data_IF_588523383295
#
_entry.id   IF_588523383295
#
_cell.length_a   1.000
_cell.length_b   1.000
_cell.length_c   1.000
_cell.angle_alpha   90.00
_cell.angle_beta   90.00
_cell.angle_gamma   90.00
#
_symmetry.space_group_name_H-M   'P 1'
#
loop_
_entity.id
_entity.type
_entity.pdbx_description
1 polymer ?
#
# COMPACT_ATOMS: atom_id res chain seq x y z
N UNK A 1 43.63 -9.35 -31.33
CA UNK A 1 42.50 -9.67 -32.20
C UNK A 1 41.38 -10.58 -30.78
N UNK A 2 39.89 -9.86 -31.18
CA UNK A 2 38.64 -10.57 -30.99
C UNK A 2 38.80 -11.95 -29.48
N UNK A 3 37.78 -12.09 -28.63
CA UNK A 3 36.23 -10.78 -28.27
C UNK A 3 35.60 -12.10 -27.30
N UNK A 4 34.48 -11.48 -26.78
CA UNK A 4 33.36 -11.24 -26.42
C UNK A 4 33.61 -12.37 -24.56
N UNK A 5 32.95 -11.63 -24.02
CA UNK A 5 31.40 -10.68 -23.55
C UNK A 5 30.47 -12.08 -22.93
N UNK A 6 30.11 -11.42 -21.71
CA UNK A 6 28.99 -12.14 -20.87
C UNK A 6 29.10 -11.42 -19.83
N UNK A 7 28.90 -10.47 -19.75
CA UNK A 7 28.15 -9.75 -18.40
C UNK A 7 26.49 -10.63 -17.30
N UNK A 8 27.30 -10.95 -16.36
CA UNK A 8 26.62 -11.12 -15.47
C UNK A 8 26.27 -9.81 -14.49
N UNK A 9 25.14 -9.16 -14.66
CA UNK A 9 24.94 -8.96 -13.87
C UNK A 9 23.90 -9.50 -13.21
N UNK A 10 24.43 -10.21 -12.54
CA UNK A 10 23.68 -10.78 -11.83
C UNK A 10 22.79 -9.39 -10.51
N UNK A 11 21.92 -9.04 -10.57
CA UNK A 11 20.90 -7.66 -10.11
C UNK A 11 21.28 -7.99 -8.85
N UNK A 12 22.21 -6.53 -8.55
CA UNK A 12 21.35 -6.29 -7.08
C UNK A 12 20.43 -5.72 -7.03
N UNK A 13 19.39 -6.06 -7.31
CA UNK A 13 18.06 -5.43 -6.78
C UNK A 13 17.92 -5.22 -5.42
N UNK A 14 19.03 -4.15 -4.95
CA UNK A 14 18.91 -3.85 -3.85
C UNK A 14 16.97 -3.68 -3.28
N UNK A 15 16.82 -4.28 -2.56
CA UNK A 15 15.19 -4.70 -2.00
C UNK A 15 14.64 -2.91 -1.52
N UNK A 16 14.13 -3.11 -2.96
CA UNK A 16 13.19 -1.50 -3.13
C UNK A 16 12.47 -1.62 -1.52
N UNK A 17 12.78 -1.11 -0.38
CA UNK A 17 11.83 -1.02 0.51
C UNK A 17 11.97 0.55 0.75
N UNK A 18 9.77 0.62 0.66
CA UNK A 18 9.42 2.14 1.02
C UNK A 18 9.11 2.21 2.11
N UNK A 19 8.66 3.64 2.79
CA UNK A 19 7.60 4.05 3.93
C UNK A 19 6.46 4.04 3.28
N UNK A 20 5.19 3.77 3.64
CA UNK A 20 3.93 3.78 3.00
C UNK A 20 3.12 4.14 4.26
N UNK A 21 1.77 4.37 4.26
CA UNK A 21 0.70 4.93 4.92
C UNK A 21 -0.19 4.12 5.15
N UNK A 22 -0.87 3.40 6.24
CA UNK A 22 -2.01 2.62 6.40
C UNK A 22 -3.17 3.55 7.54
N UNK A 23 -4.16 4.05 6.99
CA UNK A 23 -5.34 5.14 7.55
C UNK A 23 -6.10 3.85 7.82
N UNK A 24 -6.45 3.77 9.11
CA UNK A 24 -7.57 3.05 9.49
C UNK A 24 -8.22 3.09 10.79
N UNK A 25 -9.14 2.52 11.64
CA UNK A 25 -9.69 2.70 12.85
C UNK A 25 -8.57 2.38 14.48
N UNK A 26 -8.28 3.05 15.06
CA UNK A 26 -7.31 2.68 16.22
C UNK A 26 -7.18 1.03 16.62
N UNK A 27 -8.99 0.26 16.88
CA UNK A 27 -9.09 -0.93 17.28
C UNK A 27 -8.51 -1.26 15.73
N UNK A 28 -8.79 -1.20 14.73
CA UNK A 28 -7.78 -1.94 13.60
C UNK A 28 -6.32 -2.18 13.66
N UNK A 29 -6.01 -0.80 13.95
CA UNK A 29 -4.28 -0.46 13.84
C UNK A 29 -3.92 -1.14 15.01
N UNK A 30 -4.73 -1.61 16.21
CA UNK A 30 -4.07 -2.43 17.26
C UNK A 30 -3.99 -4.04 16.93
N UNK A 31 -5.25 -4.29 16.38
CA UNK A 31 -5.07 -5.91 15.33
C UNK A 31 -4.10 -6.05 14.51
N UNK A 32 -3.65 -5.00 13.76
CA UNK A 32 -2.82 -4.99 12.91
C UNK A 32 -1.56 -5.25 13.51
N UNK A 33 -1.18 -5.12 14.13
CA UNK A 33 -0.15 -3.97 15.40
C UNK A 33 0.47 -5.57 15.90
N UNK A 34 -0.75 -6.41 16.29
CA UNK A 34 -1.37 -7.73 16.90
C UNK A 34 -0.50 -9.21 16.21
N UNK A 35 -1.53 -9.41 14.96
CA UNK A 35 -1.88 -10.18 14.37
C UNK A 35 -1.17 -10.03 12.66
N UNK A 36 0.01 -8.64 12.33
CA UNK A 36 -0.22 -8.02 10.55
C UNK A 36 -1.49 -8.18 10.01
N UNK A 37 -0.58 -7.35 8.72
CA UNK A 37 -2.22 -7.14 7.67
C UNK A 37 -3.02 -8.37 7.43
N UNK A 38 -4.36 -8.21 7.24
CA UNK A 38 -4.97 -9.65 6.48
C UNK A 38 -5.52 -8.38 5.11
N UNK A 39 -5.30 -8.92 4.03
CA UNK A 39 -6.05 -8.53 2.99
C UNK A 39 -7.13 -7.96 3.03
N UNK A 40 -8.03 -6.94 2.17
CA UNK A 40 -9.02 -7.04 2.10
C UNK A 40 -9.91 -7.86 1.64
N UNK A 41 -11.26 -8.32 1.75
CA UNK A 41 -11.98 -9.18 1.10
C UNK A 41 -12.44 -8.72 -0.60
N UNK A 42 -12.54 -7.55 -0.63
CA UNK A 42 -13.10 -6.36 -1.91
C UNK A 42 -12.44 -5.10 -2.09
N UNK A 43 -12.48 -4.52 -3.21
CA UNK A 43 -12.02 -3.53 -3.34
C UNK A 43 -11.40 -2.85 -4.88
N UNK A 44 -11.69 -1.68 -5.28
CA UNK A 44 -11.33 -1.11 -7.18
C UNK A 44 -9.94 -2.49 -7.67
N UNK A 45 -9.00 -2.63 -6.82
CA UNK A 45 -8.01 -3.18 -7.21
C UNK A 45 -7.88 -4.95 -6.68
N UNK A 46 -8.69 -5.22 -6.46
CA UNK A 46 -8.82 -6.39 -5.36
C UNK A 46 -8.67 -6.55 -4.11
N UNK A 47 -8.40 -7.94 -3.75
CA UNK A 47 -7.93 -8.22 -2.49
C UNK A 47 -6.27 -7.88 -1.86
N UNK A 48 -5.90 -7.28 -0.96
CA UNK A 48 -4.89 -6.61 -0.62
C UNK A 48 -4.81 -5.78 0.57
N UNK A 49 -3.87 -5.37 1.17
CA UNK A 49 -3.65 -4.11 1.36
C UNK A 49 -3.57 -2.70 0.78
N UNK A 50 -4.42 -1.50 1.18
CA UNK A 50 -4.52 -0.48 0.43
C UNK A 50 -3.08 1.09 1.13
N UNK A 51 -2.92 1.29 0.64
CA UNK A 51 -1.65 1.98 1.25
C UNK A 51 -1.39 3.49 0.40
N UNK A 52 -0.86 4.21 0.85
CA UNK A 52 -0.28 5.49 0.18
C UNK A 52 0.97 6.09 0.57
N UNK A 53 1.62 6.84 -0.44
CA UNK A 53 2.96 7.47 0.01
C UNK A 53 2.55 8.77 0.54
N UNK A 54 0.96 9.18 0.62
CA UNK A 54 0.95 10.48 1.48
C UNK A 54 0.13 10.24 3.03
N UNK A 55 1.26 10.51 3.63
CA UNK A 55 -0.02 10.66 5.09
C UNK A 55 -1.07 11.62 5.17
N UNK A 56 -1.00 12.82 4.60
CA UNK A 56 -2.35 13.56 4.49
C UNK A 56 -3.22 12.84 3.76
N UNK A 57 -3.21 11.84 2.82
CA UNK A 57 -4.51 10.60 1.88
C UNK A 57 -4.60 9.72 3.13
N UNK A 58 -3.80 9.19 3.50
CA UNK A 58 -4.16 8.26 4.87
C UNK A 58 -4.78 8.72 5.91
N UNK A 59 -4.88 10.44 6.27
CA UNK A 59 -5.58 11.21 7.48
C UNK A 59 -6.45 10.93 6.56
N UNK A 60 -7.23 10.90 5.19
CA UNK A 60 -8.21 11.43 4.96
C UNK A 60 -9.21 10.54 5.24
N UNK A 61 -9.22 9.40 5.76
CA UNK A 61 -9.88 8.13 6.62
C UNK A 61 -10.72 8.86 7.54
N UNK A 62 -10.08 9.86 8.67
CA UNK A 62 -10.74 10.43 9.58
C UNK A 62 -11.83 10.70 9.30
N UNK A 63 -12.91 11.28 8.24
CA UNK A 63 -13.93 12.07 7.78
C UNK A 63 -15.01 10.68 8.12
N UNK A 64 -14.56 9.51 7.85
CA UNK A 64 -15.94 8.91 7.74
C UNK A 64 -15.86 7.76 8.84
N UNK A 65 -15.32 7.64 9.99
CA UNK A 65 -14.97 6.66 11.06
C UNK A 65 -16.33 6.62 11.77
N UNK A 66 -16.43 5.54 12.26
CA UNK A 66 -17.78 4.62 12.92
C UNK A 66 -17.90 5.67 14.39
N UNK A 67 -19.40 5.84 14.77
CA UNK A 67 -19.22 6.25 16.01
C UNK A 67 -17.93 5.60 17.31
N UNK A 68 -17.42 6.62 18.22
CA UNK A 68 -16.58 5.94 18.92
C UNK A 68 -15.45 5.35 18.69
N UNK A 69 -15.03 5.58 17.05
CA UNK A 69 -13.70 5.09 16.46
C UNK A 69 -13.04 6.52 16.30
N UNK A 70 -11.54 6.01 16.78
CA UNK A 70 -10.65 7.31 16.31
C UNK A 70 -9.65 7.36 15.21
N UNK A 71 -9.09 7.93 15.12
CA UNK A 71 -8.14 7.44 13.55
C UNK A 71 -6.86 6.81 13.73
N UNK A 72 -6.41 6.07 13.02
CA UNK A 72 -4.65 5.75 13.72
C UNK A 72 -4.47 5.32 11.99
N UNK A 73 -2.70 6.15 11.54
CA UNK A 73 -2.29 5.99 10.65
C UNK A 73 -1.02 4.83 11.09
N UNK A 74 -0.88 3.68 10.26
CA UNK A 74 0.06 2.83 10.72
C UNK A 74 1.24 3.32 9.48
N UNK A 75 2.40 3.28 9.94
CA UNK A 75 3.52 4.27 8.61
C UNK A 75 4.58 2.31 8.59
N UNK A 76 4.46 1.71 7.39
CA UNK A 76 4.81 0.71 7.16
C UNK A 76 5.89 0.70 6.23
N UNK A 77 6.69 -0.04 6.43
CA UNK A 77 8.14 -0.54 5.41
C UNK A 77 7.22 -1.90 4.57
N UNK A 78 7.66 -1.54 3.09
CA UNK A 78 6.80 -2.13 1.84
C UNK A 78 8.05 -2.65 0.71
N UNK A 79 8.29 -3.69 0.65
CA UNK A 79 8.98 -3.87 -0.19
C UNK A 79 8.19 -4.00 -1.80
N UNK A 80 8.69 -3.01 -2.55
CA UNK A 80 8.08 -2.68 -4.12
C UNK A 80 8.88 -3.27 -5.09
N UNK A 81 8.65 -4.72 -5.73
CA UNK A 81 9.78 -4.79 -6.89
C UNK A 81 8.95 -5.03 -8.23
N UNK A 82 8.01 -5.22 -8.36
CA UNK A 82 6.98 -5.28 -9.33
C UNK A 82 5.94 -4.66 -9.75
N UNK A 83 5.72 -3.83 -10.18
CA UNK A 83 4.61 -2.95 -10.37
C UNK A 83 4.03 -3.25 -10.98
N UNK A 84 2.57 -3.31 -11.49
CA UNK A 84 1.38 -2.86 -12.32
C UNK A 84 0.86 -1.65 -12.01
N UNK A 85 0.82 -0.66 -13.21
CA UNK A 85 0.13 0.03 -13.61
C UNK A 85 -1.32 -0.13 -13.89
N UNK A 86 -2.37 0.28 -13.62
CA UNK A 86 -4.10 0.22 -13.65
C UNK A 86 -4.73 1.48 -13.53
N UNK A 87 -4.56 1.83 -14.94
CA UNK A 87 -4.95 2.86 -15.50
C UNK A 87 -6.45 3.03 -15.96
N UNK A 88 -7.69 2.43 -15.72
CA UNK A 88 -8.51 2.52 -16.21
C UNK A 88 -9.83 1.40 -15.60
N UNK A 89 -10.89 1.50 -15.29
CA UNK A 89 -11.78 0.57 -14.83
C UNK A 89 -11.89 -0.57 -15.90
N UNK A 90 -12.08 -2.19 -15.59
CA UNK A 90 -12.39 -2.82 -16.22
C UNK A 90 -10.95 -3.69 -16.63
N UNK A 91 -9.34 -2.70 -16.67
CA UNK A 91 -8.40 -3.43 -17.02
C UNK A 91 -8.07 -5.53 -16.71
N UNK A 92 -8.06 -5.61 -17.26
CA UNK A 92 -7.80 -7.37 -17.48
C UNK A 92 -6.90 -7.86 -15.78
N UNK A 93 -5.87 -7.07 -15.35
CA UNK A 93 -5.03 -7.47 -14.33
C UNK A 93 -5.65 -6.85 -13.13
N UNK A 94 -7.04 -5.39 -13.38
CA UNK A 94 -7.25 -4.67 -12.27
C UNK A 94 -7.47 -5.31 -10.92
N UNK A 95 -8.12 -6.47 -10.78
CA UNK A 95 -8.37 -7.36 -9.25
C UNK A 95 -7.71 -8.72 -9.40
N UNK A 96 -6.73 -9.08 -10.23
CA UNK A 96 -5.77 -10.26 -10.36
C UNK A 96 -4.32 -9.81 -10.69
N UNK A 97 -3.96 -9.02 -10.53
CA UNK A 97 -2.01 -8.66 -10.46
C UNK A 97 -1.77 -9.34 -10.10
N UNK A 98 -2.08 -10.09 -8.55
CA UNK A 98 -0.51 -10.54 -7.36
C UNK A 98 -1.32 -11.99 -8.02
N UNK A 99 -1.72 -12.38 -8.67
CA UNK A 99 -1.81 -14.11 -9.71
C UNK A 99 -0.88 -13.91 -11.16
N UNK A 100 -0.51 -12.88 -11.35
CA UNK A 100 0.42 -12.50 -12.10
C UNK A 100 1.76 -12.32 -11.86
N UNK A 101 1.89 -12.26 -10.73
CA UNK A 101 3.65 -11.96 -9.65
C UNK A 101 4.04 -10.67 -9.63
N UNK A 102 3.06 -9.72 -9.56
CA UNK A 102 3.27 -8.19 -9.23
C UNK A 102 3.13 -8.00 -7.87
N UNK A 103 3.96 -7.15 -7.31
CA UNK A 103 4.00 -6.51 -6.03
C UNK A 103 3.02 -5.62 -5.28
N UNK A 104 2.76 -4.92 -6.45
CA UNK A 104 1.97 -3.90 -6.15
C UNK A 104 0.72 -3.49 -7.43
N UNK A 105 -0.13 -3.20 -7.30
CA UNK A 105 -0.74 -2.81 -8.35
C UNK A 105 -1.08 -1.18 -8.16
N UNK A 106 -0.85 -0.23 -9.18
CA UNK A 106 -0.96 1.00 -8.26
C UNK A 106 -1.95 2.13 -9.99
N UNK A 107 -2.57 2.38 -9.20
CA UNK A 107 -3.42 3.80 -9.81
C UNK A 107 -2.33 5.00 -9.78
N UNK A 108 -2.44 5.65 -11.03
CA UNK A 108 -1.46 6.98 -10.83
C UNK A 108 -2.60 8.15 -10.53
N UNK A 109 -2.44 9.27 -10.29
CA UNK A 109 -2.90 10.18 -9.84
C UNK A 109 -3.62 10.46 -12.12
N UNK A 110 -5.14 11.34 -11.64
CA UNK A 110 -5.77 12.44 -13.12
C UNK A 110 -6.42 10.75 -14.08
N UNK A 111 -6.39 9.48 -13.51
CA UNK A 111 -6.67 8.22 -14.90
C UNK A 111 -8.26 8.34 -14.53
N UNK A 112 -8.87 8.63 -13.98
CA UNK A 112 -10.11 8.54 -14.04
C UNK A 112 -10.79 7.41 -13.34
N UNK A 113 -9.40 6.11 -12.62
CA UNK A 113 -9.90 5.56 -12.12
C UNK A 113 -10.70 5.10 -10.65
N UNK A 114 -10.57 6.64 -9.89
CA UNK A 114 -11.06 7.10 -8.34
C UNK A 114 -11.77 8.57 -8.63
N UNK A 115 -12.12 8.84 -7.87
CA UNK A 115 -13.30 10.46 -7.75
C UNK A 115 -12.28 10.99 -7.15
N UNK A 116 -11.74 10.87 -6.45
CA UNK A 116 -10.78 12.28 -5.60
C UNK A 116 -9.45 12.16 -7.09
N UNK A 117 -9.46 11.50 -7.84
CA UNK A 117 -8.35 12.05 -8.67
C UNK A 117 -7.05 11.23 -8.09
N UNK A 118 -6.71 10.67 -7.34
CA UNK A 118 -5.35 10.63 -6.00
C UNK A 118 -4.74 9.44 -6.40
N UNK A 119 -3.84 8.89 -6.37
CA UNK A 119 -3.14 7.69 -6.69
C UNK A 119 -3.58 6.68 -5.98
N UNK A 120 -3.64 5.04 -6.17
CA UNK A 120 -3.91 4.18 -4.99
C UNK A 120 -2.78 3.33 -5.12
N UNK A 121 -2.77 2.29 -3.89
CA UNK A 121 -2.07 1.23 -4.09
C UNK A 121 -2.26 0.21 -3.71
N UNK A 122 -1.78 -1.00 -3.91
CA UNK A 122 -3.00 -2.16 -3.49
C UNK A 122 -1.42 -3.42 -3.36
N UNK A 123 -0.76 -3.92 -2.15
CA UNK A 123 -0.02 -4.83 -2.29
C UNK A 123 -0.45 -5.50 -1.10
N UNK A 124 0.15 -7.04 -1.49
CA UNK A 124 0.10 -8.36 -0.92
C UNK A 124 0.72 -8.28 0.55
N UNK A 125 -0.09 -8.73 1.82
CA UNK A 125 0.49 -8.55 3.05
C UNK A 125 1.58 -8.96 3.21
N UNK A 126 2.29 -10.02 2.41
CA UNK A 126 3.52 -10.77 2.92
C UNK A 126 4.76 -9.46 1.89
N UNK A 127 4.46 -8.78 1.21
CA UNK A 127 5.26 -7.71 0.85
C UNK A 127 5.26 -6.42 2.01
N UNK A 128 4.60 -6.43 2.96
CA UNK A 128 5.10 -5.28 4.09
C UNK A 128 5.80 -6.03 5.37
N UNK A 129 6.69 -5.71 5.67
CA UNK A 129 8.30 -6.18 6.77
C UNK A 129 7.52 -6.18 7.82
N UNK A 130 7.66 -7.89 8.03
CA UNK A 130 6.91 -7.97 9.65
C UNK A 130 7.16 -7.50 11.13
N UNK A 131 8.22 -6.30 10.95
CA UNK A 131 8.53 -5.32 12.31
C UNK A 131 7.27 -4.60 12.11
N UNK A 132 6.41 -4.83 13.55
CA UNK A 132 5.03 -4.04 14.01
C UNK A 132 4.98 -2.94 13.43
N UNK A 133 4.18 -2.30 12.96
CA UNK A 133 4.12 -1.07 12.29
C UNK A 133 4.67 -0.28 13.14
N UNK A 134 4.96 1.00 13.14
CA UNK A 134 5.17 2.27 14.29
C UNK A 134 4.00 2.78 14.00
N UNK A 135 3.44 2.45 15.33
CA UNK A 135 2.37 3.41 15.30
C UNK A 135 2.78 4.73 15.45
N UNK A 136 2.83 5.80 14.38
CA UNK A 136 3.35 7.47 14.75
C UNK A 136 1.99 7.55 14.74
N UNK A 137 1.72 8.04 16.29
CA UNK A 137 0.52 9.05 17.11
C UNK A 137 0.21 9.56 16.01
N UNK A 138 -0.75 9.75 15.18
CA UNK A 138 -1.44 10.78 14.37
C UNK A 138 -2.26 11.41 15.65
N UNK A 139 -1.45 12.22 16.50
CA UNK A 139 -1.77 13.71 17.35
C UNK A 139 -3.09 13.63 18.00
N UNK A 140 -2.79 13.64 19.08
CA UNK A 140 -3.85 13.93 19.76
C UNK A 140 -4.37 15.77 19.77
N UNK A 141 -4.68 15.92 18.48
CA UNK A 141 -5.43 17.04 18.33
C UNK A 141 -6.70 17.18 19.49
N UNK A 142 -6.11 17.36 20.90
CA UNK A 142 -7.31 18.31 21.64
C UNK A 142 -8.41 18.80 21.21
N UNK A 143 -9.24 18.33 20.54
CA UNK A 143 -10.56 19.48 21.02
C UNK A 143 -10.98 18.92 22.71
N UNK A 144 -10.29 19.71 22.97
CA UNK A 144 -11.42 20.33 24.50
C UNK A 144 -11.99 21.75 23.78
#
# INVERSE_FOLDING_TARGET
>A
CGEGGGGGAENILKDLIFFMYHGTTLTNALKITRGGFLPSSNGMLGPGVYLSWSLQKASAYAHHLPPREEQAILKVRVHVHKVKKIDRQGHHLQKRWHRKGYDTAWVPPNCGMVASGLEEHCVPPNTICKNPPRLEECLRRSYR
#
